data_IF_290557890382
#
_entry.id   IF_290557890382
#
_cell.length_a   1.000
_cell.length_b   1.000
_cell.length_c   1.000
_cell.angle_alpha   90.00
_cell.angle_beta   90.00
_cell.angle_gamma   90.00
#
_symmetry.space_group_name_H-M   'P 1'
#
loop_
_entity.id
_entity.type
_entity.pdbx_description
1 polymer ?
#
# COMPACT_ATOMS: atom_id res chain seq x y z
N UNK A 1 -25.22 -54.52 -29.38
CA UNK A 1 -25.70 -53.87 -28.23
C UNK A 1 -25.21 -52.12 -28.52
N UNK A 2 -25.52 -51.31 -28.43
CA UNK A 2 -25.26 -50.40 -28.40
C UNK A 2 -25.36 -49.31 -26.71
N UNK A 3 -24.55 -48.96 -26.74
CA UNK A 3 -24.50 -48.08 -25.24
C UNK A 3 -22.89 -47.37 -25.52
N UNK A 4 -23.42 -46.21 -25.66
CA UNK A 4 -23.17 -44.70 -25.35
C UNK A 4 -21.65 -44.15 -25.38
N UNK A 5 -21.40 -43.66 -25.30
CA UNK A 5 -20.01 -42.36 -25.12
C UNK A 5 -19.88 -41.51 -24.08
N UNK A 6 -18.77 -41.37 -23.64
CA UNK A 6 -18.22 -40.50 -22.53
C UNK A 6 -16.89 -39.49 -23.20
N UNK A 7 -17.96 -38.92 -23.53
CA UNK A 7 -17.27 -37.24 -24.34
C UNK A 7 -16.63 -36.58 -22.89
N UNK A 8 -15.35 -36.59 -22.95
CA UNK A 8 -14.77 -36.08 -20.97
C UNK A 8 -14.68 -34.36 -21.49
N UNK A 9 -15.33 -33.83 -21.25
CA UNK A 9 -14.86 -32.12 -21.69
C UNK A 9 -14.24 -31.51 -20.35
N UNK A 10 -13.25 -31.45 -20.66
CA UNK A 10 -12.39 -30.56 -19.70
C UNK A 10 -12.35 -29.20 -20.29
N UNK A 11 -12.76 -28.38 -19.27
CA UNK A 11 -13.36 -27.10 -19.50
C UNK A 11 -12.20 -26.67 -18.56
N UNK A 12 -11.19 -26.24 -19.53
CA UNK A 12 -9.81 -25.12 -19.01
C UNK A 12 -10.99 -23.44 -18.76
N UNK A 13 -11.22 -23.62 -17.25
CA UNK A 13 -11.79 -21.99 -16.65
C UNK A 13 -10.57 -21.44 -16.79
N UNK A 14 -9.98 -20.46 -17.62
CA UNK A 14 -9.31 -19.69 -17.87
C UNK A 14 -9.76 -18.36 -16.48
N UNK A 15 -9.20 -18.53 -15.22
CA UNK A 15 -9.72 -17.18 -14.10
C UNK A 15 -8.43 -16.15 -14.77
N UNK A 16 -9.21 -15.36 -15.66
CA UNK A 16 -8.89 -13.98 -15.94
C UNK A 16 -8.69 -13.15 -14.90
N UNK A 17 -7.58 -12.75 -14.26
CA UNK A 17 -7.24 -12.28 -13.10
C UNK A 17 -7.72 -10.98 -13.05
N UNK A 18 -8.71 -9.96 -12.79
CA UNK A 18 -9.14 -8.91 -13.10
C UNK A 18 -8.06 -7.75 -12.02
N UNK A 19 -6.87 -7.32 -12.74
CA UNK A 19 -6.17 -6.25 -12.33
C UNK A 19 -6.80 -4.95 -12.28
N UNK A 20 -7.73 -5.13 -11.38
CA UNK A 20 -8.46 -3.63 -11.02
C UNK A 20 -7.33 -2.12 -10.85
N UNK A 21 -6.78 -1.53 -11.76
CA UNK A 21 -6.37 -0.22 -11.33
C UNK A 21 -7.00 0.85 -11.06
N UNK A 22 -6.29 1.28 -9.43
CA UNK A 22 -6.78 2.67 -8.63
C UNK A 22 -6.56 3.73 -9.53
N UNK A 23 -7.47 4.00 -10.28
CA UNK A 23 -7.14 5.93 -10.54
C UNK A 23 -6.91 6.70 -9.54
N UNK A 24 -5.43 7.11 -9.17
CA UNK A 24 -5.59 8.03 -8.23
C UNK A 24 -5.76 9.26 -8.89
N UNK A 25 -6.95 10.03 -8.50
CA UNK A 25 -6.92 11.40 -9.00
C UNK A 25 -5.93 12.49 -8.20
N UNK A 26 -5.57 13.40 -8.94
CA UNK A 26 -4.43 14.71 -8.56
C UNK A 26 -5.28 15.51 -8.55
N UNK A 27 -5.64 16.32 -7.64
CA UNK A 27 -5.83 17.99 -7.21
C UNK A 27 -5.77 18.66 -8.17
N UNK A 28 -6.38 19.18 -8.92
CA UNK A 28 -6.10 20.61 -9.76
C UNK A 28 -5.03 21.47 -9.76
N UNK A 29 -4.53 21.25 -10.46
CA UNK A 29 -3.29 22.29 -10.25
C UNK A 29 -2.14 21.40 -9.66
N UNK A 30 -1.96 20.39 -9.07
CA UNK A 30 -1.32 19.54 -8.59
C UNK A 30 -0.09 18.63 -9.57
N UNK A 31 1.15 18.38 -9.33
CA UNK A 31 1.68 17.58 -10.40
C UNK A 31 2.25 16.27 -8.52
N UNK A 32 2.03 14.91 -9.17
CA UNK A 32 2.64 14.07 -8.19
C UNK A 32 4.48 13.98 -8.30
N UNK A 33 5.32 14.04 -7.32
CA UNK A 33 6.61 14.49 -8.27
C UNK A 33 7.26 13.14 -8.28
N UNK A 34 7.38 12.40 -7.03
CA UNK A 34 7.78 11.16 -7.22
C UNK A 34 6.92 9.79 -6.29
N UNK A 35 6.78 8.65 -6.32
CA UNK A 35 6.82 7.95 -4.91
C UNK A 35 7.37 8.12 -3.78
N UNK A 36 7.06 8.31 -2.97
CA UNK A 36 8.06 8.88 -1.84
C UNK A 36 8.40 7.71 -0.94
N UNK A 37 9.74 7.75 -0.12
CA UNK A 37 10.17 6.95 0.91
C UNK A 37 9.90 7.19 1.99
N UNK A 38 9.24 6.04 2.93
CA UNK A 38 8.41 5.91 4.50
C UNK A 38 9.64 5.28 5.06
N UNK A 39 9.20 5.34 6.65
CA UNK A 39 9.57 4.49 7.43
C UNK A 39 8.28 3.86 8.66
N UNK A 40 8.83 2.95 8.66
CA UNK A 40 8.27 2.07 9.40
C UNK A 40 8.22 2.77 11.21
N UNK A 41 6.96 3.58 11.93
CA UNK A 41 7.34 4.49 13.08
C UNK A 41 6.24 3.13 14.07
N UNK A 42 5.25 2.88 13.60
CA UNK A 42 5.04 1.96 14.86
C UNK A 42 4.37 0.73 14.30
N UNK A 43 4.27 -0.96 14.74
CA UNK A 43 3.42 -1.39 14.52
C UNK A 43 2.45 -1.89 16.15
N UNK A 44 1.25 -1.92 15.58
CA UNK A 44 0.18 -2.26 16.23
C UNK A 44 -1.25 -3.03 16.16
N UNK A 45 -1.26 -4.10 16.95
CA UNK A 45 -2.51 -4.92 16.65
C UNK A 45 -3.40 -4.71 17.68
N UNK A 46 -4.39 -4.90 16.85
CA UNK A 46 -6.07 -4.79 17.30
C UNK A 46 -6.96 -5.81 16.66
N UNK A 47 -8.11 -5.87 17.54
CA UNK A 47 -9.55 -6.95 17.52
C UNK A 47 -10.35 -5.62 16.39
N UNK A 48 -10.55 -6.17 15.34
CA UNK A 48 -11.46 -5.80 14.77
C UNK A 48 -13.01 -6.20 14.20
N UNK A 49 -13.80 -6.00 14.86
CA UNK A 49 -15.01 -7.05 14.34
C UNK A 49 -15.31 -7.26 12.44
N UNK A 50 -15.43 -8.41 12.73
CA UNK A 50 -15.61 -8.88 11.42
C UNK A 50 -17.23 -9.27 10.95
N UNK A 51 -17.66 -9.31 11.92
CA UNK A 51 -19.28 -9.37 12.05
C UNK A 51 -19.64 -8.92 13.23
N UNK A 52 -21.54 -9.06 13.43
CA UNK A 52 -22.13 -8.86 15.08
C UNK A 52 -21.33 -9.70 16.03
N UNK A 53 -21.24 -10.82 15.57
CA UNK A 53 -20.76 -11.69 16.26
C UNK A 53 -19.26 -12.22 16.86
N UNK A 54 -18.38 -11.81 15.36
CA UNK A 54 -17.17 -12.12 15.75
C UNK A 54 -16.10 -11.23 15.46
N UNK A 55 -14.92 -10.97 15.85
CA UNK A 55 -14.26 -10.71 16.30
C UNK A 55 -12.52 -11.02 15.14
N UNK A 56 -12.02 -9.93 14.49
CA UNK A 56 -10.76 -10.91 14.16
C UNK A 56 -9.81 -9.84 14.71
N UNK A 57 -8.39 -10.49 13.96
CA UNK A 57 -7.32 -9.64 14.54
C UNK A 57 -6.92 -9.05 13.16
N UNK A 58 -6.16 -7.54 13.37
CA UNK A 58 -5.57 -7.19 12.30
C UNK A 58 -4.00 -6.47 13.09
N UNK A 59 -2.89 -6.59 12.09
CA UNK A 59 -2.15 -5.70 12.49
C UNK A 59 -2.42 -4.43 11.42
N UNK A 60 -1.88 -3.50 12.26
CA UNK A 60 -1.63 -2.25 11.86
C UNK A 60 -0.26 -1.32 12.09
N UNK A 61 0.37 -1.00 10.73
CA UNK A 61 1.50 -0.91 10.87
C UNK A 61 1.59 0.87 9.84
N UNK A 62 2.41 1.73 11.53
CA UNK A 62 2.34 3.42 11.29
C UNK A 62 3.08 3.15 10.04
N UNK A 63 3.43 4.73 8.76
CA UNK A 63 4.22 4.71 7.90
C UNK A 63 4.39 6.12 8.18
N UNK A 64 5.81 6.82 8.47
CA UNK A 64 5.77 7.90 8.30
C UNK A 64 6.80 8.60 6.90
N UNK A 65 6.31 9.77 6.40
CA UNK A 65 7.05 9.64 5.05
C UNK A 65 7.61 11.29 5.26
N UNK A 66 8.54 11.53 4.47
CA UNK A 66 9.05 13.00 4.29
C UNK A 66 8.74 13.31 3.22
N UNK A 67 7.98 14.74 3.43
CA UNK A 67 7.38 15.65 2.28
C UNK A 67 8.43 16.70 1.41
N UNK A 68 8.53 17.22 0.71
CA UNK A 68 9.33 18.13 0.31
C UNK A 68 9.38 19.47 0.49
N UNK A 69 7.74 20.27 0.45
CA UNK A 69 7.28 21.27 0.57
C UNK A 69 6.46 21.22 1.68
N UNK A 70 6.30 22.34 2.45
CA UNK A 70 5.60 22.44 3.45
C UNK A 70 4.12 22.96 3.31
N UNK A 71 3.68 23.43 2.36
CA UNK A 71 2.50 23.09 1.37
C UNK A 71 2.02 22.07 0.63
N UNK A 72 2.92 20.84 0.89
CA UNK A 72 2.73 19.91 0.04
C UNK A 72 1.67 19.10 0.80
N UNK A 73 1.06 17.63 0.31
CA UNK A 73 0.13 16.94 0.14
C UNK A 73 0.63 15.23 0.22
N UNK A 74 0.08 14.42 1.15
CA UNK A 74 0.27 13.12 0.90
C UNK A 74 -0.57 12.85 0.12
N UNK A 75 -0.83 12.36 -1.28
CA UNK A 75 -2.09 11.59 -1.76
C UNK A 75 -2.25 10.21 -0.92
N UNK A 76 -3.08 9.81 -0.77
CA UNK A 76 -4.14 8.56 -0.52
C UNK A 76 -2.63 7.18 -0.75
N UNK A 77 -2.08 6.72 0.54
CA UNK A 77 -1.44 5.62 0.30
C UNK A 77 -2.07 4.18 -0.13
N UNK A 78 -1.29 3.85 -1.31
CA UNK A 78 -1.71 2.82 -1.68
C UNK A 78 -1.18 1.41 -1.24
N UNK A 79 -1.17 0.37 -0.88
CA UNK A 79 -0.71 -0.72 -0.30
C UNK A 79 -1.50 -2.32 -0.65
N UNK A 80 -0.38 -2.92 -1.22
CA UNK A 80 -0.68 -4.62 -1.00
C UNK A 80 -0.14 -5.06 -0.62
N UNK A 81 -0.52 -6.27 1.19
CA UNK A 81 0.17 -7.33 2.01
C UNK A 81 0.28 -8.48 0.86
N UNK A 82 1.39 -9.03 1.65
CA UNK A 82 2.09 -10.27 0.78
C UNK A 82 1.77 -10.90 2.04
N UNK A 83 1.45 -12.33 2.42
CA UNK A 83 1.51 -12.80 3.66
C UNK A 83 2.04 -14.23 3.03
N UNK A 84 3.71 -14.29 4.05
CA UNK A 84 4.35 -15.99 3.96
C UNK A 84 4.52 -16.23 4.63
N UNK A 85 3.74 -17.44 5.00
CA UNK A 85 3.98 -17.48 6.33
C UNK A 85 3.81 -17.21 7.84
N UNK A 86 4.60 -16.61 8.32
CA UNK A 86 4.35 -16.08 9.41
C UNK A 86 4.68 -14.45 9.47
N UNK A 87 5.13 -14.09 8.41
CA UNK A 87 5.90 -13.00 7.49
C UNK A 87 4.87 -12.66 6.89
N UNK A 88 4.73 -10.74 7.22
CA UNK A 88 4.11 -10.18 6.26
C UNK A 88 4.70 -8.97 5.66
N UNK A 89 4.62 -9.09 4.07
CA UNK A 89 5.58 -8.00 3.42
C UNK A 89 4.11 -6.84 2.78
N UNK A 90 4.63 -5.86 3.23
CA UNK A 90 3.53 -4.43 2.51
C UNK A 90 4.32 -3.88 1.47
N UNK A 91 3.93 -3.85 0.09
CA UNK A 91 4.10 -3.09 -1.07
C UNK A 91 3.33 -1.90 -0.84
N UNK A 92 4.10 -0.62 -0.24
CA UNK A 92 3.56 0.36 -0.46
C UNK A 92 4.04 1.36 -1.52
N UNK A 93 3.10 2.23 -1.97
CA UNK A 93 3.38 3.66 -2.88
C UNK A 93 2.78 4.42 -2.26
N UNK A 94 3.10 5.94 -2.09
CA UNK A 94 2.63 7.11 -1.40
C UNK A 94 3.34 8.40 -3.19
N UNK A 95 2.12 9.44 -2.91
CA UNK A 95 2.64 10.57 -3.96
C UNK A 95 2.59 11.66 -3.08
N UNK A 96 4.02 12.34 -3.07
CA UNK A 96 3.77 14.00 -2.82
C UNK A 96 3.05 14.49 -3.71
N UNK A 97 2.14 15.33 -3.61
CA UNK A 97 1.47 16.37 -4.49
C UNK A 97 1.81 17.97 -4.01
N UNK A 98 2.38 18.28 -5.08
CA UNK A 98 2.84 20.01 -4.69
C UNK A 98 2.34 20.40 -5.98
N UNK A 99 2.41 21.83 -5.32
CA UNK A 99 1.47 22.85 -6.28
C UNK A 99 2.72 24.05 -6.38
N UNK A 100 1.93 25.33 -7.14
CA UNK A 100 3.17 26.38 -7.28
C UNK A 100 3.31 26.95 -6.14
N UNK A 101 2.61 26.97 -5.13
CA UNK A 101 2.40 27.64 -3.89
C UNK A 101 3.25 27.06 -2.99
N UNK A 102 3.70 25.52 -3.22
CA UNK A 102 4.13 24.25 -2.41
C UNK A 102 5.73 25.03 -2.86
N UNK A 103 6.05 24.97 -4.07
CA UNK A 103 7.40 25.34 -4.44
C UNK A 103 8.03 26.44 -4.18
N UNK A 104 7.55 27.47 -4.05
CA UNK A 104 7.41 28.99 -3.60
C UNK A 104 7.51 28.94 -1.83
N UNK A 105 7.15 28.15 -1.50
CA UNK A 105 6.75 28.25 -0.08
C UNK A 105 7.92 27.86 1.22
N UNK A 106 8.98 28.61 1.68
CA UNK A 106 9.94 28.07 2.18
C UNK A 106 9.41 27.45 3.61
N UNK A 107 10.49 26.64 3.59
CA UNK A 107 10.04 25.95 5.26
C UNK A 107 11.05 26.08 6.28
N UNK A 108 9.89 27.00 7.45
CA UNK A 108 10.62 27.69 8.62
C UNK A 108 11.18 26.14 9.65
N UNK A 109 10.64 25.09 9.56
CA UNK A 109 10.66 23.97 10.66
C UNK A 109 11.08 22.86 9.95
N UNK A 110 12.38 22.79 9.47
CA UNK A 110 12.85 21.41 8.79
C UNK A 110 11.40 20.85 7.70
N UNK A 111 12.11 19.98 7.30
CA UNK A 111 10.95 18.90 6.58
C UNK A 111 10.14 18.85 6.90
N UNK A 112 8.69 18.54 6.28
CA UNK A 112 7.54 18.20 6.94
C UNK A 112 7.20 16.86 6.93
N UNK A 113 6.67 16.24 7.79
CA UNK A 113 5.94 14.83 7.87
C UNK A 113 4.48 14.25 7.97
N UNK A 114 4.31 13.40 6.73
CA UNK A 114 2.85 13.27 6.80
C UNK A 114 2.85 11.24 7.47
N UNK A 115 1.64 11.37 8.16
CA UNK A 115 1.89 10.16 8.59
C UNK A 115 0.56 9.26 8.08
N UNK A 116 0.80 7.58 7.45
CA UNK A 116 -0.17 6.89 6.98
C UNK A 116 -0.31 5.50 7.49
N UNK A 117 -1.06 4.96 7.49
CA UNK A 117 -1.78 3.33 8.16
C UNK A 117 -1.72 2.47 7.08
N UNK A 118 -1.28 1.31 6.95
CA UNK A 118 -1.69 0.17 6.44
C UNK A 118 -1.96 -1.16 7.25
N UNK A 119 -2.81 -1.14 7.11
CA UNK A 119 -3.37 -2.54 8.08
C UNK A 119 -3.60 -4.27 7.30
N UNK A 120 -3.19 -5.50 7.68
CA UNK A 120 -3.71 -6.62 7.13
C UNK A 120 -3.78 -7.20 8.25
N UNK A 121 -5.01 -8.46 7.83
CA UNK A 121 -5.71 -9.30 8.84
C UNK A 121 -4.67 -10.09 9.23
N UNK A 122 -4.89 -10.42 10.92
CA UNK A 122 -3.71 -11.56 11.45
C UNK A 122 -2.99 -10.49 12.55
N UNK A 123 -2.55 -11.39 13.19
CA UNK A 123 -1.55 -11.12 14.30
C UNK A 123 0.30 -11.56 13.78
N UNK A 124 0.57 -9.94 13.78
CA UNK A 124 2.15 -9.92 12.80
C UNK A 124 3.04 -9.11 13.96
N UNK A 125 3.91 -9.44 14.54
CA UNK A 125 5.08 -8.84 15.47
C UNK A 125 6.12 -7.96 14.76
N UNK A 126 6.56 -6.91 15.15
CA UNK A 126 7.40 -5.78 14.39
C UNK A 126 8.65 -6.74 13.74
N UNK A 127 9.01 -7.52 14.19
CA UNK A 127 10.34 -8.11 13.46
C UNK A 127 9.39 -8.80 11.87
N UNK A 128 8.44 -9.59 11.76
CA UNK A 128 7.44 -10.38 11.08
C UNK A 128 7.14 -9.16 10.05
N UNK A 129 6.96 -8.21 10.35
CA UNK A 129 6.68 -7.18 9.43
C UNK A 129 7.74 -6.19 8.54
N UNK A 130 7.64 -6.62 7.09
CA UNK A 130 8.49 -5.65 5.98
C UNK A 130 7.64 -4.90 5.33
N UNK A 131 8.07 -3.74 5.22
CA UNK A 131 7.65 -2.63 4.32
C UNK A 131 8.52 -2.58 2.91
N UNK A 132 8.34 -2.41 2.09
CA UNK A 132 8.53 -1.94 0.82
C UNK A 132 7.91 -1.42 0.13
N UNK A 133 8.63 -0.03 0.19
CA UNK A 133 8.47 1.34 -0.26
C UNK A 133 8.92 1.58 -1.95
N UNK A 134 7.27 1.29 -2.81
CA UNK A 134 7.50 1.21 -4.85
C UNK A 134 7.88 2.25 -4.98
N UNK A 135 8.47 2.33 -6.35
CA UNK A 135 8.39 3.81 -7.09
C UNK A 135 9.64 4.60 -7.51
N UNK A 136 10.61 3.63 -6.77
CA UNK A 136 11.91 4.21 -6.70
C UNK A 136 12.91 3.54 -7.87
N UNK A 137 13.62 4.24 -8.83
CA UNK A 137 14.75 3.38 -9.34
C UNK A 137 15.99 2.74 -8.63
N UNK A 138 15.97 1.56 -8.97
CA UNK A 138 16.93 1.11 -8.23
C UNK A 138 18.00 1.66 -8.06
N UNK A 139 18.55 1.99 -6.76
CA UNK A 139 20.14 2.54 -6.79
C UNK A 139 20.84 2.13 -7.52
N UNK A 140 21.27 2.68 -8.41
CA UNK A 140 22.91 2.02 -8.88
C UNK A 140 23.89 2.32 -7.62
N UNK A 141 24.08 0.88 -7.27
CA UNK A 141 25.25 0.35 -6.23
C UNK A 141 26.17 1.19 -6.78
N UNK A 142 27.30 2.27 -6.27
CA UNK A 142 28.29 2.37 -6.22
C UNK A 142 29.68 1.90 -5.89
#
# INVERSE_FOLDING_TARGET
>A
MLIRGLGFAVGFFSLVASASAQVLTLPAQTSGLTPIQGRITNVTQSRVPVSDTATGSATRVTLEFQLQGCLDSLLPVISHPEIQGSRVTFYVTALNAHNEQSIAATCMVGTPKATAQVSVPGIFQRNQVRVVFMGQQPQQAR
#
